data_IF_198098218599
#
_entry.id   IF_198098218599
#
_cell.length_a   1.000
_cell.length_b   1.000
_cell.length_c   1.000
_cell.angle_alpha   90.00
_cell.angle_beta   90.00
_cell.angle_gamma   90.00
#
_symmetry.space_group_name_H-M   'P 1'
#
loop_
_entity.id
_entity.type
_entity.pdbx_description
1 polymer ?
#
# COMPACT_ATOMS: atom_id res chain seq x y z
N UNK A 1 4.31 -9.27 13.26
CA UNK A 1 4.06 -8.04 13.68
C UNK A 1 2.40 -8.00 14.19
N UNK A 2 2.13 -6.57 15.07
CA UNK A 2 0.79 -6.32 15.68
C UNK A 2 0.01 -5.55 14.56
N UNK A 3 -1.07 -5.98 14.39
CA UNK A 3 -2.06 -4.76 14.20
C UNK A 3 -2.84 -4.23 14.97
N UNK A 4 -3.12 -3.10 15.02
CA UNK A 4 -3.72 -2.83 15.97
C UNK A 4 -4.79 -1.17 14.96
N UNK A 5 -6.02 -1.64 14.78
CA UNK A 5 -6.98 -0.96 13.83
C UNK A 5 -8.34 -0.84 14.59
N UNK A 6 -9.28 0.37 14.74
CA UNK A 6 -10.57 0.40 14.72
C UNK A 6 -10.78 1.12 16.13
N UNK A 7 -9.57 1.41 16.94
CA UNK A 7 -9.38 1.82 18.24
C UNK A 7 -8.51 2.65 18.42
N UNK A 8 -9.13 3.93 19.39
CA UNK A 8 -7.71 5.04 19.85
C UNK A 8 -7.58 4.52 21.32
N UNK A 9 -7.60 2.93 21.86
CA UNK A 9 -7.10 2.82 22.91
C UNK A 9 -5.88 1.93 22.41
N UNK A 10 -4.77 2.19 22.19
CA UNK A 10 -3.68 1.85 22.25
C UNK A 10 -2.56 1.89 22.96
N UNK A 11 -1.24 1.07 23.20
CA UNK A 11 -0.37 1.08 24.24
C UNK A 11 0.62 0.56 23.68
N UNK A 12 1.91 0.67 23.66
CA UNK A 12 3.15 -0.01 23.80
C UNK A 12 4.28 0.51 24.97
N UNK A 13 4.20 -0.38 25.58
CA UNK A 13 5.31 -0.56 26.68
C UNK A 13 6.71 -0.39 27.00
N UNK A 14 7.01 -0.85 25.13
CA UNK A 14 8.47 -0.57 25.36
C UNK A 14 8.46 0.36 24.79
N UNK A 15 9.96 1.02 24.67
CA UNK A 15 10.74 2.08 24.10
C UNK A 15 10.19 1.87 22.74
N UNK A 16 10.00 3.19 21.98
CA UNK A 16 9.66 2.88 20.47
C UNK A 16 10.20 3.64 19.40
N UNK A 17 10.56 3.34 18.68
CA UNK A 17 11.03 4.26 16.77
C UNK A 17 9.71 4.50 16.26
N UNK A 18 8.98 5.48 15.70
CA UNK A 18 7.61 5.50 15.15
C UNK A 18 8.26 6.21 13.74
N UNK A 19 7.43 6.44 12.70
CA UNK A 19 7.29 7.00 11.30
C UNK A 19 5.55 7.12 10.84
N UNK A 20 5.19 8.24 10.77
CA UNK A 20 3.75 8.42 10.42
C UNK A 20 3.68 8.68 9.06
N UNK A 21 2.90 8.13 8.19
CA UNK A 21 2.42 8.31 6.58
C UNK A 21 0.78 7.52 6.37
N UNK A 22 0.34 7.99 5.30
CA UNK A 22 -0.59 7.05 4.53
C UNK A 22 -0.03 6.18 3.89
N UNK A 23 1.30 5.66 3.46
CA UNK A 23 2.09 4.62 3.23
C UNK A 23 1.33 4.08 2.31
N UNK A 24 0.39 4.91 0.99
CA UNK A 24 0.18 4.56 -0.21
C UNK A 24 0.87 3.80 -1.21
N UNK A 25 1.56 2.66 -1.17
CA UNK A 25 2.06 1.97 -2.38
C UNK A 25 3.27 1.47 -1.78
N UNK A 26 3.64 2.06 -0.35
CA UNK A 26 5.06 1.58 -0.07
C UNK A 26 6.23 2.00 -0.24
N UNK A 27 6.50 3.25 -1.22
CA UNK A 27 7.36 2.99 -2.11
C UNK A 27 8.72 3.50 -1.68
N UNK A 28 9.47 3.44 -2.56
CA UNK A 28 11.67 3.77 -1.81
C UNK A 28 11.61 4.94 -1.35
N UNK A 29 10.82 5.70 -0.79
CA UNK A 29 10.83 6.98 0.29
C UNK A 29 10.24 6.32 1.58
N UNK A 30 9.14 5.82 1.20
CA UNK A 30 8.96 4.62 2.82
C UNK A 30 9.69 3.58 3.24
N UNK A 31 9.92 3.29 2.71
CA UNK A 31 11.50 2.38 2.65
C UNK A 31 12.76 2.91 3.41
N UNK A 32 13.05 4.17 2.98
CA UNK A 32 14.29 4.64 3.64
C UNK A 32 13.70 5.00 5.21
N UNK A 33 12.56 5.46 5.15
CA UNK A 33 11.80 6.13 6.66
C UNK A 33 12.19 4.57 7.26
N UNK A 34 11.77 3.43 6.57
CA UNK A 34 11.79 1.97 7.90
C UNK A 34 13.08 1.63 7.93
N UNK A 35 14.01 2.16 6.95
CA UNK A 35 15.61 1.33 7.41
C UNK A 35 16.17 2.09 7.97
N UNK A 36 15.70 3.69 9.02
CA UNK A 36 16.20 4.46 9.83
C UNK A 36 15.54 4.07 10.98
N UNK A 37 14.23 3.31 11.09
CA UNK A 37 13.64 2.45 11.64
C UNK A 37 14.55 1.27 12.71
N UNK A 38 14.89 1.16 11.36
CA UNK A 38 16.08 -0.55 11.58
C UNK A 38 17.08 -0.28 12.59
N UNK A 39 17.35 1.07 11.81
CA UNK A 39 19.25 1.67 12.17
C UNK A 39 18.52 1.96 13.72
N UNK A 40 17.71 2.79 14.29
CA UNK A 40 17.51 2.69 15.39
C UNK A 40 17.05 1.69 16.50
N UNK A 41 16.67 0.67 16.00
CA UNK A 41 15.88 -0.16 16.75
C UNK A 41 16.98 -1.30 17.07
N UNK A 42 17.88 -1.47 16.40
CA UNK A 42 19.25 -2.06 16.37
C UNK A 42 20.10 -1.78 17.47
N UNK A 43 20.22 0.15 17.41
CA UNK A 43 21.44 0.76 18.39
C UNK A 43 20.51 0.65 19.90
N UNK A 44 19.22 0.90 20.09
CA UNK A 44 19.08 1.39 20.73
C UNK A 44 17.80 0.31 21.53
N UNK A 45 17.35 -1.07 20.92
CA UNK A 45 16.52 -2.17 21.25
C UNK A 45 15.04 -1.63 20.85
N UNK A 46 14.87 -0.27 20.37
CA UNK A 46 13.31 0.65 19.84
C UNK A 46 12.65 -0.85 19.14
N UNK A 47 11.28 -0.34 19.87
CA UNK A 47 10.07 -1.54 18.59
C UNK A 47 9.35 -0.54 17.67
N UNK A 48 9.60 -1.07 16.42
CA UNK A 48 9.48 -0.41 15.46
C UNK A 48 7.65 0.04 15.07
N UNK A 49 7.48 0.93 14.64
CA UNK A 49 5.82 1.32 15.26
C UNK A 49 5.62 1.81 13.75
N UNK A 50 4.79 2.13 12.41
CA UNK A 50 4.26 2.54 11.66
C UNK A 50 2.82 2.96 11.71
N UNK A 51 2.61 4.32 12.36
CA UNK A 51 1.36 5.06 12.20
C UNK A 51 0.77 5.50 11.04
N UNK A 52 -0.43 5.20 10.01
CA UNK A 52 -0.99 5.43 9.94
C UNK A 52 -3.22 5.77 10.20
N UNK A 53 -3.52 6.28 9.66
CA UNK A 53 -4.97 6.72 9.78
C UNK A 53 -5.67 5.85 8.59
N UNK A 54 -6.80 5.47 9.01
CA UNK A 54 -8.00 5.13 8.63
C UNK A 54 -8.64 6.09 7.76
N UNK A 55 -8.08 6.71 6.46
CA UNK A 55 -9.14 7.91 6.09
C UNK A 55 -10.07 7.15 5.28
N UNK A 56 -11.27 7.31 5.44
CA UNK A 56 -12.22 6.78 4.39
C UNK A 56 -12.04 7.44 2.73
N UNK A 57 -12.03 6.40 1.98
CA UNK A 57 -11.88 7.10 0.56
C UNK A 57 -12.52 8.74 0.37
N UNK A 58 -12.01 9.60 -0.16
CA UNK A 58 -12.25 10.65 -1.17
C UNK A 58 -13.67 10.61 -1.10
N UNK A 59 -13.93 9.60 -2.01
CA UNK A 59 -15.43 9.08 -2.51
C UNK A 59 -16.67 9.21 -2.37
N UNK A 60 -16.00 8.85 -0.61
CA UNK A 60 -17.57 8.50 0.30
C UNK A 60 -17.41 10.10 1.04
N UNK A 61 -16.50 10.92 1.31
CA UNK A 61 -16.75 12.20 1.25
C UNK A 61 -17.14 13.59 0.64
N UNK A 62 -16.20 13.25 -0.77
CA UNK A 62 -16.21 14.12 -1.71
C UNK A 62 -16.84 13.48 -2.74
N UNK A 63 -17.33 12.37 -3.14
CA UNK A 63 -18.27 11.59 -4.59
C UNK A 63 -17.09 11.72 -5.53
N UNK A 64 -15.33 12.03 -5.14
CA UNK A 64 -15.39 11.65 -6.14
C UNK A 64 -13.90 9.91 -5.91
N UNK A 65 -13.77 9.62 -6.56
CA UNK A 65 -13.45 8.05 -6.95
C UNK A 65 -11.68 8.17 -6.55
N UNK A 66 -11.15 7.79 -5.30
CA UNK A 66 -9.99 7.76 -5.18
C UNK A 66 -9.79 6.33 -5.20
N UNK A 67 -8.38 6.24 -6.02
CA UNK A 67 -8.06 4.30 -5.55
C UNK A 67 -6.62 4.63 -4.89
N UNK A 68 -6.47 3.69 -4.43
CA UNK A 68 -5.57 3.48 -4.02
C UNK A 68 -4.33 2.44 -4.38
N UNK A 69 -2.55 2.94 -4.40
CA UNK A 69 -2.00 1.75 -5.35
C UNK A 69 -2.01 0.58 -4.14
N UNK A 70 -1.73 0.13 -2.76
CA UNK A 70 -2.17 -0.68 -1.88
C UNK A 70 -3.60 -0.62 -1.23
N UNK A 71 -4.31 -1.73 -1.06
CA UNK A 71 -5.49 -1.95 -0.45
C UNK A 71 -4.95 -1.88 1.00
N UNK A 72 -5.90 -2.12 2.36
CA UNK A 72 -4.81 -2.20 3.78
C UNK A 72 -4.68 -3.93 4.06
N UNK A 73 -5.08 -5.22 3.28
CA UNK A 73 -5.04 -6.16 3.44
C UNK A 73 -3.67 -6.33 2.67
N UNK A 74 -3.20 -5.48 1.39
CA UNK A 74 -2.13 -5.40 0.91
C UNK A 74 -1.16 -5.22 2.04
N UNK A 75 -1.03 -3.58 2.35
CA UNK A 75 -0.54 -2.83 3.41
C UNK A 75 0.31 -3.82 4.40
N UNK A 76 -1.07 -4.07 5.58
CA UNK A 76 -0.86 -5.60 6.40
C UNK A 76 0.40 -6.00 5.83
N UNK A 77 0.14 -7.10 4.95
CA UNK A 77 1.08 -8.00 4.06
C UNK A 77 2.27 -7.35 3.92
N UNK A 78 2.62 -5.86 3.46
CA UNK A 78 4.09 -5.68 2.84
C UNK A 78 5.04 -5.18 4.44
N UNK A 79 4.14 -4.56 5.34
CA UNK A 79 4.39 -4.50 6.75
C UNK A 79 5.02 -5.72 7.60
N UNK A 80 4.66 -6.79 7.71
CA UNK A 80 4.24 -8.09 8.23
C UNK A 80 5.57 -8.84 7.30
N UNK A 81 6.17 -8.51 6.34
CA UNK A 81 7.45 -8.90 6.23
C UNK A 81 8.53 -7.63 6.07
N UNK A 82 8.37 -6.82 6.39
CA UNK A 82 9.42 -5.77 6.86
C UNK A 82 9.49 -5.83 7.93
N UNK A 83 9.27 -6.67 8.88
CA UNK A 83 9.85 -6.42 9.77
C UNK A 83 9.54 -5.76 11.33
N UNK A 84 8.02 -4.66 10.63
CA UNK A 84 7.63 -4.08 11.64
C UNK A 84 6.89 -4.76 12.92
N UNK A 85 7.48 -4.33 13.95
CA UNK A 85 6.50 -4.84 15.32
C UNK A 85 5.18 -4.63 15.50
N UNK A 86 4.59 -3.06 15.02
CA UNK A 86 3.18 -2.70 15.81
C UNK A 86 2.98 -1.87 14.25
N UNK A 87 1.88 -2.08 13.74
CA UNK A 87 1.10 -1.24 12.96
C UNK A 87 0.10 -1.03 13.26
N UNK A 88 0.02 0.62 13.20
CA UNK A 88 -1.48 1.11 13.83
C UNK A 88 -1.51 1.78 12.93
N UNK A 89 -3.62 1.15 13.00
CA UNK A 89 -4.63 2.09 11.91
C UNK A 89 -5.15 2.67 12.63
N UNK A 90 -5.31 4.32 13.01
CA UNK A 90 -5.95 5.06 13.58
C UNK A 90 -7.37 5.83 13.54
N UNK A 91 -8.18 4.91 13.99
CA UNK A 91 -9.71 5.90 12.93
C UNK A 91 -9.46 7.48 12.80
N UNK A 92 -9.66 7.55 11.99
CA UNK A 92 -9.63 9.34 11.51
C UNK A 92 -11.36 9.83 11.85
N UNK A 93 -11.27 9.41 12.67
CA UNK A 93 -12.63 10.32 13.67
C UNK A 93 -12.83 11.91 14.22
N UNK A 94 -13.93 12.09 14.25
CA UNK A 94 -14.35 13.72 14.65
C UNK A 94 -12.76 14.38 15.83
N UNK A 95 -12.60 13.71 16.76
CA UNK A 95 -11.81 13.86 18.14
C UNK A 95 -10.06 13.50 17.72
N UNK A 96 -10.12 13.19 16.88
CA UNK A 96 -8.53 12.82 15.94
C UNK A 96 -8.81 14.26 14.51
N UNK A 97 -9.70 14.21 14.04
CA UNK A 97 -9.58 15.14 12.94
C UNK A 97 -9.00 16.70 13.61
N UNK A 98 -10.35 17.03 14.64
CA UNK A 98 -9.83 18.45 15.17
C UNK A 98 -8.79 18.37 16.56
N UNK A 99 -7.85 17.60 16.91
CA UNK A 99 -6.57 17.39 17.43
C UNK A 99 -5.81 18.23 17.34
N UNK A 100 -5.34 19.36 18.17
CA UNK A 100 -4.27 20.45 17.96
C UNK A 100 -2.96 19.75 17.66
N UNK A 101 -1.81 19.89 17.05
CA UNK A 101 -0.82 19.61 16.50
C UNK A 101 -0.10 18.85 18.02
N UNK A 102 0.28 19.75 18.67
CA UNK A 102 0.80 19.45 20.06
C UNK A 102 0.27 18.67 21.08
N UNK A 103 -0.85 18.96 21.16
CA UNK A 103 -1.96 17.59 21.55
C UNK A 103 -1.80 15.90 21.13
N UNK A 104 -1.52 16.06 20.21
CA UNK A 104 -1.29 14.65 18.80
C UNK A 104 0.04 14.48 19.52
N UNK A 105 0.81 14.67 19.26
CA UNK A 105 2.04 14.74 19.76
C UNK A 105 2.18 14.10 21.26
N UNK A 106 1.68 15.15 22.30
CA UNK A 106 1.95 14.65 23.48
C UNK A 106 1.04 13.10 23.57
N UNK A 107 0.19 12.88 23.11
CA UNK A 107 -1.01 11.84 22.98
C UNK A 107 0.04 10.33 22.29
N UNK A 108 0.56 10.85 21.48
CA UNK A 108 1.04 9.39 20.47
C UNK A 108 2.26 9.27 21.52
N UNK A 109 3.55 10.17 21.98
CA UNK A 109 4.66 10.20 22.38
C UNK A 109 4.61 9.15 23.81
N UNK A 110 3.21 9.61 24.87
CA UNK A 110 2.82 8.74 26.09
C UNK A 110 2.29 7.56 25.42
N UNK A 111 1.32 7.60 24.56
CA UNK A 111 0.81 5.83 24.45
C UNK A 111 1.59 5.24 23.90
N UNK A 112 2.90 5.53 23.02
CA UNK A 112 3.42 4.37 22.75
C UNK A 112 5.11 4.98 23.23
N UNK A 113 5.37 4.87 24.52
CA UNK A 113 6.56 5.26 24.84
C UNK A 113 7.58 5.70 23.85
N UNK A 114 7.39 7.01 22.86
CA UNK A 114 8.17 7.02 21.75
C UNK A 114 9.59 7.20 22.35
N UNK A 115 10.56 7.34 21.87
CA UNK A 115 12.42 7.94 21.85
C UNK A 115 12.32 8.57 20.79
N UNK A 116 12.02 7.97 19.84
CA UNK A 116 12.75 8.49 18.32
C UNK A 116 11.25 8.39 17.57
N UNK A 117 11.33 9.51 16.33
CA UNK A 117 10.24 10.25 15.63
C UNK A 117 11.34 10.39 13.95
N UNK A 118 10.87 9.28 13.25
CA UNK A 118 11.44 9.69 11.76
C UNK A 118 9.84 9.83 11.07
N UNK A 119 10.57 11.35 10.46
CA UNK A 119 9.41 11.62 9.40
C UNK A 119 10.43 12.47 8.23
N UNK A 120 9.68 12.75 6.82
CA UNK A 120 9.91 13.10 6.17
C UNK A 120 9.96 14.66 5.54
N UNK A 121 10.50 15.73 5.33
CA UNK A 121 10.31 17.34 5.91
C UNK A 121 9.45 17.95 5.12
N UNK A 122 8.67 17.38 4.18
CA UNK A 122 6.91 17.44 3.85
C UNK A 122 6.03 17.25 4.86
N UNK A 123 6.45 16.19 6.22
CA UNK A 123 5.60 15.84 6.64
C UNK A 123 4.18 16.89 7.74
N UNK A 124 3.00 16.87 7.39
CA UNK A 124 2.02 17.67 7.89
C UNK A 124 1.28 17.10 8.82
N UNK A 125 0.58 17.09 10.17
CA UNK A 125 -0.09 16.32 11.54
C UNK A 125 -0.81 17.89 11.88
N UNK A 126 -2.10 16.62 12.82
CA UNK A 126 -2.93 18.28 13.08
C UNK A 126 -3.54 18.50 12.72
N UNK A 127 -4.65 19.36 13.57
CA UNK A 127 -6.26 19.87 12.93
C UNK A 127 -5.57 20.70 11.89
N UNK A 128 -6.07 20.94 10.60
CA UNK A 128 -5.52 21.78 9.63
C UNK A 128 -4.17 21.64 8.80
N UNK A 129 -3.49 20.70 9.29
CA UNK A 129 -2.09 20.30 9.15
C UNK A 129 -1.40 21.37 10.25
N UNK A 130 -1.40 21.91 10.68
CA UNK A 130 -0.49 23.10 11.71
C UNK A 130 0.32 22.63 11.78
N UNK A 131 0.80 21.41 12.18
CA UNK A 131 2.08 20.60 12.65
C UNK A 131 2.64 20.56 11.58
N UNK A 132 4.10 20.60 11.67
CA UNK A 132 5.35 20.10 11.07
C UNK A 132 6.80 19.30 11.56
N UNK A 133 7.83 19.20 10.95
CA UNK A 133 8.62 18.91 11.62
C UNK A 133 9.42 19.85 12.82
N UNK A 134 9.52 21.07 12.80
CA UNK A 134 10.11 21.89 13.45
C UNK A 134 9.14 21.96 14.72
N UNK A 135 7.50 21.59 14.79
CA UNK A 135 6.53 21.69 15.92
C UNK A 135 7.97 20.23 16.12
N UNK A 136 7.93 19.19 16.22
CA UNK A 136 8.83 17.73 16.33
C UNK A 136 9.81 18.52 16.87
N UNK A 137 10.44 19.57 16.65
CA UNK A 137 11.16 19.21 16.84
C UNK A 137 11.71 20.50 18.09
N UNK A 138 10.93 21.54 18.50
CA UNK A 138 10.88 22.14 19.14
C UNK A 138 9.95 21.48 20.58
N UNK A 139 9.50 20.20 20.17
CA UNK A 139 8.79 19.70 22.05
C UNK A 139 9.65 18.61 22.05
N UNK A 140 10.62 18.58 21.08
CA UNK A 140 11.80 17.17 21.58
C UNK A 140 12.47 16.95 22.98
N UNK A 141 12.41 17.83 23.46
CA UNK A 141 13.13 17.90 24.37
C UNK A 141 12.48 18.11 25.78
N UNK A 142 11.31 18.80 25.34
CA UNK A 142 10.25 18.39 26.30
C UNK A 142 9.75 17.02 26.97
N UNK A 143 9.39 16.35 25.74
CA UNK A 143 9.07 14.98 25.67
C UNK A 143 10.00 13.78 25.67
N UNK A 144 11.29 13.77 25.44
CA UNK A 144 12.12 13.03 25.69
C UNK A 144 12.80 12.51 24.37
N UNK A 145 12.20 12.47 23.24
CA UNK A 145 12.27 11.87 21.95
C UNK A 145 13.40 12.35 21.02
N UNK A 146 14.00 11.62 20.57
CA UNK A 146 15.11 12.33 19.17
C UNK A 146 14.01 12.97 17.92
N UNK A 147 14.37 13.13 17.36
CA UNK A 147 13.67 13.70 15.92
C UNK A 147 14.47 13.52 14.26
N UNK A 148 14.80 12.10 13.71
CA UNK A 148 14.97 12.30 12.59
C UNK A 148 14.14 12.46 11.32
N UNK A 149 14.46 13.34 10.72
CA UNK A 149 14.36 14.19 9.62
C UNK A 149 15.04 14.12 7.99
N UNK A 150 13.81 13.08 7.33
CA UNK A 150 14.37 12.73 6.14
C UNK A 150 14.34 13.34 4.76
N UNK A 151 15.21 13.47 4.01
CA UNK A 151 15.02 14.06 2.66
C UNK A 151 14.24 12.96 1.73
N UNK A 152 13.21 13.89 0.68
CA UNK A 152 12.79 12.81 -0.36
C UNK A 152 13.44 12.20 -0.97
N UNK A 153 13.27 10.87 -1.75
CA UNK A 153 13.82 10.01 -2.08
C UNK A 153 14.06 10.71 -4.04
N UNK A 154 14.47 10.92 -4.72
CA UNK A 154 14.77 11.53 -6.11
C UNK A 154 14.93 10.36 -7.12
N UNK A 155 13.46 10.65 -8.54
CA UNK A 155 14.28 9.79 -9.30
C UNK A 155 14.56 11.31 -10.65
N UNK A 156 15.78 10.95 -11.10
CA UNK A 156 16.02 12.51 -11.21
C UNK A 156 15.73 13.48 -10.92
N UNK A 157 15.45 14.45 -11.38
CA UNK A 157 14.55 15.67 -11.13
C UNK A 157 13.34 15.75 -10.11
N UNK A 158 12.74 14.62 -9.46
CA UNK A 158 11.47 14.22 -9.55
C UNK A 158 11.51 13.72 -7.92
N UNK A 159 10.53 14.09 -6.99
CA UNK A 159 10.52 13.47 -6.08
C UNK A 159 9.60 12.16 -6.13
N UNK A 160 10.57 10.75 -5.89
CA UNK A 160 9.41 9.80 -5.40
C UNK A 160 8.12 9.91 -4.41
N UNK A 161 7.46 9.79 -4.86
CA UNK A 161 5.97 9.91 -4.12
C UNK A 161 4.38 9.25 -4.98
N UNK A 162 3.28 8.62 -4.35
CA UNK A 162 2.26 8.16 -4.63
C UNK A 162 1.75 8.96 -5.53
N UNK A 163 1.76 10.07 -5.44
CA UNK A 163 1.38 10.27 -7.01
C UNK A 163 1.96 10.43 -7.92
N UNK A 164 3.31 10.27 -8.23
CA UNK A 164 4.35 9.91 -9.18
C UNK A 164 3.80 8.70 -9.80
N UNK A 165 3.71 7.68 -8.74
CA UNK A 165 3.40 5.93 -9.04
C UNK A 165 2.18 5.81 -9.32
N UNK A 166 1.11 6.74 -9.26
CA UNK A 166 -0.45 6.75 -9.56
C UNK A 166 -0.43 7.36 -11.32
N UNK A 167 0.73 7.90 -11.57
CA UNK A 167 0.29 8.37 -12.66
C UNK A 167 0.82 7.85 -13.78
N UNK A 168 2.34 6.82 -13.36
CA UNK A 168 3.03 5.43 -14.09
C UNK A 168 2.09 4.65 -14.09
N UNK A 169 1.26 4.07 -13.14
CA UNK A 169 0.28 2.85 -12.74
C UNK A 169 -0.70 3.34 -14.08
N UNK A 170 -1.21 4.75 -13.87
CA UNK A 170 -2.87 4.87 -15.06
C UNK A 170 -1.73 4.69 -16.44
N UNK A 171 -0.73 5.56 -16.99
CA UNK A 171 -0.05 5.39 -17.97
C UNK A 171 -0.19 4.32 -18.66
N UNK A 172 0.31 3.08 -17.38
CA UNK A 172 0.81 1.99 -18.09
C UNK A 172 2.05 1.39 -18.10
N UNK A 173 2.80 2.36 -17.45
CA UNK A 173 4.29 2.42 -17.83
C UNK A 173 4.98 1.58 -16.02
N UNK A 174 4.15 0.27 -16.25
CA UNK A 174 4.69 -0.91 -14.81
C UNK A 174 5.87 -0.91 -14.56
N UNK A 175 6.64 -0.79 -15.78
CA UNK A 175 8.27 -1.10 -15.35
C UNK A 175 8.75 -0.08 -14.63
N UNK A 176 8.19 1.38 -14.59
CA UNK A 176 8.59 2.18 -13.56
C UNK A 176 7.94 2.40 -12.51
N UNK A 177 7.18 2.45 -12.93
CA UNK A 177 5.97 2.01 -11.28
C UNK A 177 6.49 1.13 -10.45
N UNK A 178 7.16 0.47 -10.61
CA UNK A 178 8.07 -0.86 -9.85
C UNK A 178 9.40 -0.50 -9.96
N UNK A 179 10.14 0.46 -10.47
CA UNK A 179 11.19 1.04 -9.84
C UNK A 179 11.01 1.97 -8.63
N UNK A 180 10.11 2.84 -9.05
CA UNK A 180 9.73 3.66 -8.00
C UNK A 180 9.23 3.17 -6.50
N UNK A 181 8.47 2.15 -6.80
CA UNK A 181 8.14 1.34 -5.49
C UNK A 181 8.77 0.54 -4.77
N UNK A 182 9.89 0.16 -5.46
CA UNK A 182 11.51 -0.91 -4.71
C UNK A 182 10.90 -2.59 -4.95
N UNK A 183 9.22 -2.43 -5.53
CA UNK A 183 8.98 -4.00 -5.95
C UNK A 183 7.62 -3.91 -6.92
N UNK A 184 7.44 -5.02 -7.46
CA UNK A 184 6.67 -5.40 -8.12
C UNK A 184 5.12 -4.72 -7.65
N UNK A 185 4.21 -3.75 -8.19
CA UNK A 185 3.28 -3.59 -8.27
C UNK A 185 2.35 -5.22 -8.30
N UNK A 186 1.43 -5.56 -7.14
CA UNK A 186 0.80 -6.42 -7.28
C UNK A 186 -0.68 -5.87 -6.49
N UNK A 187 -1.62 -7.30 -7.41
CA UNK A 187 -3.03 -7.46 -6.98
C UNK A 187 -2.71 -8.62 -5.91
N UNK A 188 -3.31 -8.41 -4.28
CA UNK A 188 -3.71 -9.49 -3.75
C UNK A 188 -5.51 -9.27 -3.15
N UNK A 189 -6.10 -10.36 -4.10
CA UNK A 189 -7.29 -11.37 -3.46
C UNK A 189 -7.69 -12.34 -3.67
N UNK A 190 -9.11 -13.07 -3.46
CA UNK A 190 -9.73 -14.08 -3.46
C UNK A 190 -9.65 -14.78 -4.76
N UNK A 191 -9.83 -15.93 -4.81
CA UNK A 191 -9.82 -16.27 -6.15
C UNK A 191 -11.39 -16.92 -6.11
N UNK A 192 -12.35 -16.30 -7.19
CA UNK A 192 -13.34 -16.82 -7.42
C UNK A 192 -13.95 -17.24 -8.41
N UNK A 193 -14.91 -17.47 -8.77
CA UNK A 193 -15.79 -18.22 -10.07
C UNK A 193 -15.80 -17.59 -11.05
N UNK A 194 -15.46 -18.17 -12.62
CA UNK A 194 -15.61 -16.65 -13.36
C UNK A 194 -16.25 -17.12 -14.55
N UNK A 195 -16.51 -16.90 -15.48
CA UNK A 195 -17.29 -18.32 -16.77
C UNK A 195 -16.90 -19.44 -16.78
N UNK A 196 -15.81 -19.34 -16.31
CA UNK A 196 -14.82 -20.61 -17.10
C UNK A 196 -14.73 -20.82 -18.54
N UNK A 197 -14.76 -20.00 -19.36
CA UNK A 197 -14.23 -20.02 -20.55
C UNK A 197 -12.84 -20.69 -21.44
N UNK A 198 -12.13 -19.68 -20.42
CA UNK A 198 -10.55 -20.39 -20.74
C UNK A 198 -10.40 -22.44 -20.62
N UNK A 199 -11.53 -22.58 -19.42
CA UNK A 199 -11.21 -24.40 -19.62
C UNK A 199 -11.80 -25.05 -20.72
N UNK A 200 -12.61 -24.14 -21.90
CA UNK A 200 -12.89 -24.59 -22.88
C UNK A 200 -12.31 -24.88 -24.37
N UNK A 201 -11.13 -24.02 -23.63
CA UNK A 201 -9.78 -23.96 -25.09
C UNK A 201 -8.52 -24.35 -24.44
N UNK A 202 -8.80 -25.06 -22.90
CA UNK A 202 -7.38 -25.43 -22.54
C UNK A 202 -6.47 -24.66 -21.81
N UNK A 203 -7.28 -23.38 -21.27
CA UNK A 203 -6.35 -22.20 -21.02
C UNK A 203 -7.15 -21.99 -19.49
N UNK A 204 -6.88 -22.44 -18.12
CA UNK A 204 -7.66 -22.32 -17.28
C UNK A 204 -6.95 -20.77 -16.79
N UNK A 205 -8.54 -20.06 -16.40
CA UNK A 205 -7.51 -18.85 -15.84
C UNK A 205 -8.53 -18.72 -14.14
N UNK A 206 -7.90 -18.31 -13.36
CA UNK A 206 -8.42 -17.88 -12.25
C UNK A 206 -8.80 -16.49 -12.01
N UNK A 207 -9.64 -15.92 -11.54
CA UNK A 207 -10.26 -14.64 -11.48
C UNK A 207 -10.19 -14.13 -9.99
N UNK A 208 -9.47 -13.12 -9.95
CA UNK A 208 -9.36 -12.58 -8.64
C UNK A 208 -10.65 -11.80 -8.02
N UNK A 209 -11.34 -11.63 -6.85
CA UNK A 209 -11.81 -10.27 -6.43
C UNK A 209 -11.22 -9.13 -6.31
N UNK A 210 -11.16 -7.94 -7.09
CA UNK A 210 -10.09 -6.83 -6.51
C UNK A 210 -11.42 -5.60 -5.90
N UNK A 211 -10.50 -5.80 -4.67
CA UNK A 211 -11.77 -3.82 -4.25
C UNK A 211 -11.58 -3.35 -4.87
N UNK A 212 -12.80 -2.31 -4.93
CA UNK A 212 -13.25 -1.20 -6.33
C UNK A 212 -12.13 0.03 -5.86
N UNK A 213 -11.11 0.02 -4.51
CA UNK A 213 -10.88 1.20 -4.38
C UNK A 213 -9.08 0.79 -4.80
N UNK A 214 -9.13 -0.43 -5.27
CA UNK A 214 -7.57 -0.63 -5.47
C UNK A 214 -7.52 0.05 -7.33
N UNK A 215 -6.27 0.76 -7.55
CA UNK A 215 -5.95 1.17 -8.53
C UNK A 215 -5.20 -0.16 -9.36
N UNK A 216 -5.72 -0.02 -10.76
CA UNK A 216 -5.62 -1.17 -11.33
C UNK A 216 -4.79 -0.17 -12.71
N UNK A 217 -3.72 -0.76 -13.24
CA UNK A 217 -3.23 -0.69 -14.99
C UNK A 217 -4.27 -0.58 -16.08
N UNK A 218 -4.33 0.20 -17.13
CA UNK A 218 -5.07 -0.07 -17.94
C UNK A 218 -5.04 -1.73 -18.56
N UNK A 219 -6.57 -0.94 -19.02
CA UNK A 219 -6.61 -2.68 -19.86
C UNK A 219 -6.19 -3.32 -20.69
N UNK A 220 -5.51 -4.19 -20.50
CA UNK A 220 -4.06 -4.82 -21.20
C UNK A 220 -4.07 -6.32 -21.00
N UNK A 221 -3.02 -7.36 -21.44
CA UNK A 221 -2.64 -8.68 -21.05
C UNK A 221 -1.34 -8.25 -20.66
N UNK A 222 -0.52 -8.47 -18.77
CA UNK A 222 0.06 -8.06 -18.29
C UNK A 222 1.00 -10.05 -18.23
N UNK A 223 2.46 -9.72 -18.00
CA UNK A 223 3.37 -10.84 -17.61
C UNK A 223 3.56 -10.72 -16.34
N UNK A 224 2.98 -11.50 -15.45
CA UNK A 224 2.93 -11.57 -14.14
C UNK A 224 3.69 -12.70 -13.16
N UNK A 225 3.85 -12.74 -12.07
CA UNK A 225 4.05 -13.27 -11.61
C UNK A 225 3.18 -14.01 -10.29
N UNK A 226 2.84 -15.34 -9.74
CA UNK A 226 1.69 -15.42 -8.99
C UNK A 226 2.09 -16.08 -7.93
N UNK A 227 1.63 -15.86 -6.82
CA UNK A 227 2.08 -16.15 -5.49
C UNK A 227 0.98 -16.60 -5.09
N UNK A 228 1.39 -18.29 -4.97
CA UNK A 228 0.07 -19.60 -4.69
C UNK A 228 0.92 -20.01 -2.93
N UNK A 229 -0.29 -19.67 -1.96
CA UNK A 229 0.74 -20.14 -0.81
C UNK A 229 2.23 -19.35 -0.86
N UNK A 230 3.06 -20.47 -0.80
CA UNK A 230 4.24 -20.08 -0.41
C UNK A 230 5.67 -19.81 -1.98
N UNK A 231 4.57 -20.36 -2.90
CA UNK A 231 5.01 -20.54 -4.38
C UNK A 231 4.90 -19.52 -5.31
N UNK A 232 6.19 -19.61 -6.02
CA UNK A 232 5.79 -18.25 -7.24
C UNK A 232 5.54 -19.40 -8.37
N UNK A 233 4.89 -19.15 -9.09
CA UNK A 233 4.86 -19.02 -10.28
C UNK A 233 4.46 -18.12 -11.73
N UNK A 234 5.03 -18.44 -13.01
CA UNK A 234 4.19 -17.55 -13.48
C UNK A 234 3.12 -17.47 -14.58
N UNK A 235 2.76 -16.23 -14.67
CA UNK A 235 1.73 -16.31 -15.24
C UNK A 235 1.37 -14.80 -16.34
N UNK A 236 0.16 -14.88 -16.91
CA UNK A 236 -0.64 -14.34 -17.63
C UNK A 236 -1.70 -13.10 -17.14
N UNK A 237 -1.80 -12.09 -17.38
CA UNK A 237 -2.84 -11.33 -16.04
C UNK A 237 -3.52 -10.50 -17.16
N UNK A 238 -4.92 -10.54 -17.55
CA UNK A 238 -5.36 -10.11 -18.49
C UNK A 238 -6.77 -9.05 -17.29
N UNK A 239 -6.24 -7.77 -17.56
CA UNK A 239 -6.86 -6.22 -16.54
C UNK A 239 -7.95 -5.66 -17.83
N UNK A 240 -9.18 -6.54 -17.45
CA UNK A 240 -10.67 -5.94 -18.47
C UNK A 240 -11.97 -6.02 -17.66
N UNK A 241 -12.65 -5.05 -18.62
CA UNK A 241 -13.76 -5.50 -17.67
C UNK A 241 -14.57 -6.79 -17.50
N UNK A 242 -15.51 -6.99 -16.46
CA UNK A 242 -15.92 -8.16 -16.60
C UNK A 242 -17.36 -7.81 -16.86
N UNK A 243 -17.93 -8.20 -17.92
CA UNK A 243 -19.53 -8.23 -18.57
C UNK A 243 -20.42 -8.70 -17.61
N UNK A 244 -21.16 -8.05 -16.94
CA UNK A 244 -22.18 -8.38 -15.61
C UNK A 244 -23.52 -8.18 -16.55
N UNK A 245 -24.88 -9.10 -15.80
CA UNK A 245 -26.36 -8.39 -16.27
C UNK A 245 -26.06 -7.54 -15.92
N UNK A 246 -25.67 -6.99 -15.25
CA UNK A 246 -26.86 -5.57 -14.40
C UNK A 246 -25.70 -4.18 -14.78
N UNK A 247 -24.98 -4.09 -16.08
CA UNK A 247 -24.60 -3.04 -16.68
C UNK A 247 -23.65 -2.23 -15.93
N UNK A 248 -23.09 -2.67 -14.77
CA UNK A 248 -22.14 -2.22 -14.15
C UNK A 248 -20.84 -3.41 -14.34
N UNK A 249 -19.86 -2.96 -15.82
CA UNK A 249 -18.54 -3.48 -15.35
C UNK A 249 -17.42 -3.33 -15.28
N UNK A 250 -17.29 -4.08 -13.71
CA UNK A 250 -16.49 -3.62 -12.87
C UNK A 250 -14.83 -4.17 -13.67
N UNK A 251 -13.76 -3.12 -13.81
CA UNK A 251 -12.62 -4.05 -13.90
C UNK A 251 -12.03 -5.08 -12.92
N UNK A 252 -11.46 -5.91 -13.65
CA UNK A 252 -11.13 -7.43 -12.73
C UNK A 252 -9.87 -7.63 -13.31
N UNK A 253 -9.08 -8.90 -12.74
CA UNK A 253 -8.01 -9.05 -12.64
C UNK A 253 -8.16 -11.03 -13.31
N UNK A 254 -7.73 -10.90 -14.44
CA UNK A 254 -8.09 -12.92 -14.72
C UNK A 254 -6.77 -13.47 -14.93
N UNK A 255 -6.29 -14.41 -14.22
CA UNK A 255 -4.74 -14.60 -14.76
C UNK A 255 -4.75 -16.07 -14.94
N UNK A 256 -4.11 -16.77 -16.06
CA UNK A 256 -3.55 -17.91 -16.24
C UNK A 256 -2.28 -18.15 -15.83
N UNK A 257 -1.96 -19.26 -14.94
CA UNK A 257 -0.87 -19.68 -14.24
C UNK A 257 -0.30 -20.57 -14.98
N UNK A 258 1.08 -20.52 -15.34
CA UNK A 258 1.42 -21.57 -16.32
C UNK A 258 1.86 -22.50 -15.55
N UNK A 259 1.91 -24.03 -16.10
CA UNK A 259 2.31 -24.90 -15.43
C UNK A 259 1.30 -25.37 -14.33
N UNK A 260 0.32 -25.03 -14.06
CA UNK A 260 0.09 -24.66 -12.72
C UNK A 260 -1.62 -25.57 -12.77
N UNK A 261 -2.11 -27.30 -12.51
CA UNK A 261 -3.18 -27.92 -12.30
C UNK A 261 -3.11 -27.73 -11.21
N UNK A 262 -3.66 -27.04 -9.98
CA UNK A 262 -4.20 -27.23 -8.91
C UNK A 262 -5.56 -26.44 -8.30
N UNK A 263 -6.59 -26.95 -7.79
CA UNK A 263 -7.63 -25.84 -7.45
C UNK A 263 -7.05 -25.19 -6.43
N UNK A 264 -7.29 -23.77 -7.08
CA UNK A 264 -7.44 -22.85 -5.73
C UNK A 264 -8.90 -21.86 -5.39
N UNK A 265 -9.55 -22.04 -5.58
CA UNK A 265 -11.06 -21.34 -5.34
C UNK A 265 -11.24 -20.76 -3.94
N UNK A 266 -11.23 -20.18 -3.72
CA UNK A 266 -11.15 -19.63 -2.29
C UNK A 266 -10.11 -18.94 -1.69
N UNK A 267 -8.92 -19.55 -2.44
CA UNK A 267 -7.92 -19.06 -1.08
C UNK A 267 -7.41 -17.93 -1.85
N UNK A 268 -6.43 -16.78 -1.10
CA UNK A 268 -6.26 -15.98 -1.71
C UNK A 268 -4.88 -15.78 -1.94
N UNK A 269 -4.92 -15.40 -3.35
CA UNK A 269 -3.05 -15.28 -4.05
C UNK A 269 -3.21 -14.17 -4.45
N UNK A 270 -1.80 -13.62 -4.65
CA UNK A 270 -1.14 -12.48 -5.03
C UNK A 270 -0.74 -12.62 -6.50
N UNK A 271 -0.88 -11.94 -7.39
CA UNK A 271 -0.45 -11.48 -8.94
C UNK A 271 0.39 -10.13 -9.43
N UNK A 272 1.63 -10.46 -8.92
CA UNK A 272 3.04 -9.46 -8.94
C UNK A 272 2.92 -9.27 -10.68
N UNK A 273 2.68 -7.60 -11.22
CA UNK A 273 2.19 -7.49 -12.42
C UNK A 273 4.15 -6.64 -12.69
N UNK A 274 4.57 -7.35 -13.85
CA UNK A 274 6.09 -7.51 -14.49
C UNK A 274 6.51 -6.49 -15.07
N UNK A 275 5.30 -6.55 -16.24
CA UNK A 275 5.75 -5.81 -17.72
C UNK A 275 4.38 -6.15 -18.73
N UNK A 276 3.75 -4.44 -19.27
CA UNK A 276 2.81 -5.25 -20.08
C UNK A 276 3.60 -4.94 -21.38
N UNK A 277 2.61 -6.36 -22.00
CA UNK A 277 3.13 -7.10 -23.13
C UNK A 277 1.97 -6.67 -24.65
N UNK A 278 0.71 -6.09 -24.55
CA UNK A 278 -0.01 -5.55 -25.65
C UNK A 278 -0.93 -5.00 -25.01
N UNK A 279 -1.73 -3.99 -25.69
CA UNK A 279 -2.54 -3.31 -25.36
C UNK A 279 -3.74 -4.02 -26.48
N UNK A 280 -5.02 -3.67 -25.86
CA UNK A 280 -6.16 -4.87 -26.38
C UNK A 280 -6.36 -4.32 -27.76
N UNK A 281 -5.99 -3.37 -28.53
CA UNK A 281 -6.04 -2.73 -29.89
C UNK A 281 -5.00 -3.23 -30.81
N UNK A 282 -4.33 -4.23 -30.49
CA UNK A 282 -3.21 -4.61 -31.44
C UNK A 282 -3.40 -6.33 -31.76
N UNK A 283 -4.37 -6.83 -31.15
CA UNK A 283 -4.86 -8.25 -31.55
C UNK A 283 -5.45 -8.16 -32.36
N UNK A 284 -6.62 -6.99 -33.12
CA UNK A 284 -7.52 -7.12 -34.24
C UNK A 284 -6.91 -6.43 -35.24
N UNK A 285 -6.21 -6.52 -35.59
CA UNK A 285 -5.09 -6.35 -36.73
C UNK A 285 -4.56 -7.57 -37.54
N UNK A 286 -4.35 -8.86 -36.60
CA UNK A 286 -3.62 -9.86 -37.29
C UNK A 286 -4.39 -11.07 -37.62
N UNK A 287 -5.26 -10.77 -37.14
CA UNK A 287 -6.75 -12.25 -37.49
C UNK A 287 -7.57 -12.35 -38.69
#
# INVERSE_FOLDING_TARGET
MEYISKTLDFHVKEPSVISFGKFDGLHRGHEFLMEKQIEQSNLHGYKRIIFTFDIPPKSEVLGVESKVIITNDEKEYVFEKSGIDYLIECPFVPQVMTMEADAFVRWIVKSLNVKCIIVGDDFRFGHNRAGDHRLLSAMAGELGYELIVVDKIKDGARDISSTYIREEIAAGHIKKANELLGYPFFIKGRVVHGRALGRTIGIPTVNLSVPHDKLLPPKGVYMSRVLVRDNWYLGVTNIGCKPTIEGKNPIGAETYIIDFGQDVYGQDIMVAVSYTHLRAHETSAHL
#
